data_IF_675669933924
#
_entry.id   IF_675669933924
#
_cell.length_a   1.000
_cell.length_b   1.000
_cell.length_c   1.000
_cell.angle_alpha   90.00
_cell.angle_beta   90.00
_cell.angle_gamma   90.00
#
_symmetry.space_group_name_H-M   'P 1'
#
loop_
_entity.id
_entity.type
_entity.pdbx_description
1 polymer ?
#
# COMPACT_ATOMS: atom_id res chain seq x y z
N UNK A 1 -16.31 13.85 8.51
CA UNK A 1 -15.12 14.52 8.71
C UNK A 1 -13.94 14.37 9.33
N UNK A 2 -14.12 13.23 10.51
CA UNK A 2 -12.95 13.53 11.49
C UNK A 2 -12.28 11.99 11.52
N UNK A 3 -12.87 10.90 10.62
CA UNK A 3 -12.04 9.62 11.18
C UNK A 3 -11.26 9.13 10.67
N UNK A 4 -11.70 9.26 9.23
CA UNK A 4 -10.75 8.84 8.03
C UNK A 4 -9.41 9.63 7.95
N UNK A 5 -9.38 10.53 8.03
CA UNK A 5 -8.50 12.43 8.40
C UNK A 5 -7.26 11.13 9.35
N UNK A 6 -8.12 11.07 10.47
CA UNK A 6 -7.35 10.07 11.67
C UNK A 6 -6.76 9.17 11.51
N UNK A 7 -6.95 8.20 10.60
CA UNK A 7 -6.73 7.08 10.31
C UNK A 7 -5.43 7.09 8.96
N UNK A 8 -5.60 8.11 7.95
CA UNK A 8 -4.52 8.27 7.11
C UNK A 8 -3.24 9.26 7.84
N UNK A 9 -3.77 9.85 8.33
CA UNK A 9 -2.59 11.45 9.43
C UNK A 9 -2.29 10.59 10.26
N UNK A 10 -2.54 9.61 11.45
CA UNK A 10 -1.47 9.55 12.63
C UNK A 10 -0.64 9.29 11.64
N UNK A 11 0.43 9.45 12.23
CA UNK A 11 1.74 8.89 12.98
C UNK A 11 2.24 7.89 12.75
N UNK A 12 2.33 6.96 11.53
CA UNK A 12 2.22 5.63 11.92
C UNK A 12 4.27 5.81 12.17
N UNK A 13 4.20 5.75 13.55
CA UNK A 13 5.87 5.46 14.00
C UNK A 13 5.74 4.02 13.92
N UNK A 14 6.57 3.11 12.84
CA UNK A 14 7.10 1.75 13.53
C UNK A 14 8.25 2.02 14.12
N UNK A 15 8.27 0.64 15.02
CA UNK A 15 9.13 0.87 16.51
C UNK A 15 10.71 1.13 15.61
N UNK A 16 11.90 1.20 15.58
CA UNK A 16 13.34 1.15 14.74
C UNK A 16 13.57 -0.49 14.10
N UNK A 17 13.42 -1.29 14.92
CA UNK A 17 13.18 -2.83 14.54
C UNK A 17 12.65 -3.53 12.84
N UNK A 18 11.48 -2.11 12.35
CA UNK A 18 11.24 -2.95 11.51
C UNK A 18 11.82 -2.27 10.35
N UNK A 19 12.33 -1.26 10.29
CA UNK A 19 13.65 -0.79 9.49
C UNK A 19 15.11 -0.77 9.00
N UNK A 20 15.22 -1.72 10.55
CA UNK A 20 16.64 -2.44 10.04
C UNK A 20 17.21 -3.27 8.80
N UNK A 21 16.26 -3.46 7.71
CA UNK A 21 16.68 -3.93 6.98
C UNK A 21 17.72 -3.25 5.61
N UNK A 22 19.01 -3.18 6.50
CA UNK A 22 20.51 -2.83 5.78
C UNK A 22 20.23 -3.46 4.17
N UNK A 23 19.54 -2.49 3.44
CA UNK A 23 19.82 -2.80 1.76
C UNK A 23 19.21 -1.48 0.81
N UNK A 24 19.66 -0.56 1.55
CA UNK A 24 19.87 0.93 0.69
C UNK A 24 20.74 1.01 -0.50
N UNK A 25 21.43 0.13 -1.15
CA UNK A 25 22.22 -0.12 -2.21
C UNK A 25 21.92 -1.10 -3.01
N UNK A 26 20.89 -2.23 -2.78
CA UNK A 26 20.96 -3.04 -3.92
C UNK A 26 19.88 -2.64 -4.70
N UNK A 27 18.76 -2.03 -4.26
CA UNK A 27 17.29 -1.94 -5.04
C UNK A 27 17.66 -0.62 -6.19
N UNK A 28 18.32 0.11 -6.07
CA UNK A 28 18.60 1.21 -7.07
C UNK A 28 19.96 0.68 -8.09
N UNK A 29 20.31 -0.57 -7.89
CA UNK A 29 21.84 -0.68 -8.68
C UNK A 29 21.40 -2.25 -9.58
N UNK A 30 20.47 -1.48 -10.02
CA UNK A 30 20.29 -2.53 -11.55
C UNK A 30 21.13 -1.74 -12.29
N UNK A 31 22.37 -2.51 -12.70
CA UNK A 31 23.11 -2.29 -13.70
C UNK A 31 22.42 -2.78 -14.77
N UNK A 32 22.71 -1.76 -16.13
CA UNK A 32 22.67 -2.26 -17.25
C UNK A 32 23.04 -3.65 -18.06
N UNK A 33 22.40 -4.85 -18.26
CA UNK A 33 23.00 -6.01 -18.63
C UNK A 33 23.14 -7.10 -17.16
N UNK A 34 22.63 -7.11 -16.58
CA UNK A 34 21.51 -8.47 -15.76
C UNK A 34 20.44 -8.68 -16.38
N UNK A 35 20.35 -10.28 -16.34
CA UNK A 35 18.94 -10.93 -16.69
C UNK A 35 17.55 -10.48 -16.07
N UNK A 36 16.56 -10.27 -16.42
CA UNK A 36 15.26 -10.05 -16.11
C UNK A 36 14.94 -10.78 -14.70
N UNK A 37 15.54 -12.12 -14.84
CA UNK A 37 15.51 -12.81 -13.86
C UNK A 37 16.43 -12.93 -12.26
N UNK A 38 17.33 -12.17 -12.60
CA UNK A 38 18.14 -11.71 -11.69
C UNK A 38 17.07 -10.23 -10.81
N UNK A 39 15.94 -9.72 -11.69
CA UNK A 39 15.11 -8.61 -10.30
C UNK A 39 14.09 -9.30 -10.03
N UNK A 40 13.60 -10.68 -10.13
CA UNK A 40 12.42 -11.09 -9.66
C UNK A 40 13.32 -12.37 -8.86
N UNK A 41 14.56 -12.46 -8.83
CA UNK A 41 15.39 -13.30 -7.87
C UNK A 41 15.35 -13.17 -6.25
N UNK A 42 14.22 -13.96 -5.73
CA UNK A 42 13.85 -13.52 -3.98
C UNK A 42 12.23 -12.89 -3.81
N UNK A 43 11.85 -12.82 -4.83
CA UNK A 43 10.18 -12.33 -5.28
C UNK A 43 9.23 -13.29 -4.25
N UNK A 44 9.35 -13.64 -3.17
CA UNK A 44 7.99 -14.58 -2.65
C UNK A 44 6.71 -14.63 -3.25
N UNK A 45 6.35 -15.63 -4.37
CA UNK A 45 4.88 -15.67 -4.88
C UNK A 45 3.99 -15.42 -4.06
N UNK A 46 3.79 -15.50 -2.87
CA UNK A 46 2.62 -15.50 -2.00
C UNK A 46 2.69 -13.76 -2.12
N UNK A 47 3.67 -13.18 -2.16
CA UNK A 47 3.29 -11.42 -2.10
C UNK A 47 2.88 -10.96 -3.33
N UNK A 48 2.96 -11.55 -4.59
CA UNK A 48 2.58 -11.28 -6.40
C UNK A 48 1.54 -11.69 -6.64
N UNK A 49 0.98 -12.95 -6.24
CA UNK A 49 0.03 -13.73 -6.18
C UNK A 49 -1.34 -12.88 -6.03
N UNK A 50 -2.20 -12.91 -7.53
CA UNK A 50 -3.18 -12.25 -7.16
C UNK A 50 -4.20 -12.83 -5.81
N UNK A 51 -4.90 -12.21 -4.94
CA UNK A 51 -5.99 -12.93 -4.34
C UNK A 51 -6.86 -12.23 -4.22
N UNK A 52 -8.20 -12.86 -5.08
CA UNK A 52 -9.60 -11.48 -4.64
C UNK A 52 -10.07 -12.21 -3.54
N UNK A 53 -10.91 -11.24 -3.15
CA UNK A 53 -11.58 -11.16 -1.72
C UNK A 53 -12.99 -10.27 -1.69
N UNK A 54 -13.93 -11.07 -1.65
CA UNK A 54 -15.17 -9.98 -1.53
C UNK A 54 -14.95 -9.06 -0.03
N UNK A 55 -15.43 -7.66 -0.44
CA UNK A 55 -15.58 -7.02 0.52
C UNK A 55 -17.05 -6.30 0.56
N UNK A 56 -17.45 -5.59 1.64
CA UNK A 56 -19.12 -4.69 1.66
C UNK A 56 -18.52 -3.44 1.21
N UNK A 57 -18.84 -2.85 0.34
CA UNK A 57 -18.64 -1.54 -0.55
C UNK A 57 -20.31 -0.55 -0.12
N UNK A 58 -20.64 -0.24 1.25
CA UNK A 58 -22.45 0.65 0.89
C UNK A 58 -22.99 -0.42 0.78
N UNK A 59 -22.62 -1.41 1.04
CA UNK A 59 -23.93 -2.98 1.28
C UNK A 59 -23.57 -3.13 0.51
N UNK A 60 -23.14 -3.41 -0.83
CA UNK A 60 -22.76 -4.44 -1.60
C UNK A 60 -21.74 -5.14 -1.80
N UNK A 61 -21.79 -6.20 -1.91
CA UNK A 61 -20.40 -7.31 -2.18
C UNK A 61 -20.09 -7.45 -3.20
N UNK A 62 -18.45 -6.48 -3.27
CA UNK A 62 -17.72 -6.41 -4.23
C UNK A 62 -16.44 -7.08 -4.44
N UNK A 63 -16.17 -7.54 -5.19
CA UNK A 63 -14.75 -8.43 -5.48
C UNK A 63 -13.61 -7.48 -5.92
N UNK A 64 -12.58 -7.40 -5.00
CA UNK A 64 -11.84 -7.30 -5.46
C UNK A 64 -10.62 -8.02 -5.58
N UNK A 65 -9.56 -8.14 -6.46
CA UNK A 65 -8.55 -8.77 -6.73
C UNK A 65 -7.43 -8.22 -6.36
N UNK A 66 -6.45 -8.20 -5.13
CA UNK A 66 -4.95 -7.58 -4.85
C UNK A 66 -4.13 -8.55 -4.65
N UNK A 67 -2.31 -8.58 -4.99
CA UNK A 67 -1.63 -9.20 -5.11
C UNK A 67 -1.23 -9.14 -3.71
N UNK A 68 -1.04 -10.12 -2.91
CA UNK A 68 -0.59 -10.60 -1.56
C UNK A 68 0.14 -10.06 -0.31
N UNK A 69 1.23 -8.89 -1.07
CA UNK A 69 2.05 -7.76 -0.28
C UNK A 69 1.03 -6.51 -0.16
N UNK A 70 -0.49 -6.34 -0.75
CA UNK A 70 -0.82 -5.23 -0.49
C UNK A 70 -2.35 -5.98 0.22
N UNK A 71 -2.47 -7.06 0.57
CA UNK A 71 -3.52 -7.61 1.31
C UNK A 71 -2.82 -7.65 3.33
N UNK A 72 -1.24 -7.50 2.99
CA UNK A 72 -0.72 -7.91 4.21
C UNK A 72 -0.52 -6.12 4.93
N UNK A 73 0.31 -5.20 3.84
CA UNK A 73 -0.26 -4.09 3.93
C UNK A 73 -1.36 -3.15 4.70
N UNK A 74 -2.85 -3.74 4.09
CA UNK A 74 -3.94 -3.20 4.16
C UNK A 74 -4.50 -3.87 5.15
N UNK A 75 -3.76 -5.34 6.03
CA UNK A 75 -4.00 -6.26 7.03
C UNK A 75 -3.42 -5.24 8.13
N UNK A 76 -2.06 -4.90 8.08
CA UNK A 76 -1.24 -4.31 9.13
C UNK A 76 -1.88 -2.71 9.49
N UNK A 77 -2.35 -2.33 8.55
CA UNK A 77 -3.29 -0.91 8.22
C UNK A 77 -4.48 -0.81 9.37
N UNK A 78 -5.05 -1.91 9.09
CA UNK A 78 -6.45 -2.19 9.81
C UNK A 78 -6.51 -2.46 11.42
N UNK A 79 -4.81 -3.30 11.52
CA UNK A 79 -5.05 -3.57 13.25
C UNK A 79 -4.03 -2.42 13.33
N UNK A 80 -3.24 -1.57 13.32
CA UNK A 80 -2.93 -0.63 14.04
C UNK A 80 -3.67 0.67 14.37
N UNK A 81 -4.71 0.56 13.57
CA UNK A 81 -6.38 1.17 13.78
C UNK A 81 -7.45 0.67 14.57
N UNK A 82 -7.11 -0.45 14.91
CA UNK A 82 -8.27 -0.98 15.87
C UNK A 82 -9.20 -1.62 14.76
N UNK A 83 -9.43 -2.29 14.08
CA UNK A 83 -10.67 -1.83 13.05
C UNK A 83 -10.35 -3.41 11.50
N UNK A 84 -11.39 -3.96 11.20
CA UNK A 84 -10.78 -4.84 10.17
C UNK A 84 -10.22 -4.64 8.98
N UNK A 85 -10.16 -5.40 8.15
CA UNK A 85 -9.65 -4.82 6.35
C UNK A 85 -10.59 -4.04 5.82
N UNK A 86 -12.01 -4.93 6.41
CA UNK A 86 -14.05 -4.85 5.59
C UNK A 86 -13.67 -3.02 5.60
N UNK A 87 -13.60 -2.52 7.29
CA UNK A 87 -14.17 -1.17 7.48
C UNK A 87 -13.19 -0.36 7.02
N UNK A 88 -11.99 -0.65 7.49
CA UNK A 88 -10.67 0.20 6.42
C UNK A 88 -11.20 0.38 5.11
N UNK A 89 -11.52 -0.45 4.13
CA UNK A 89 -11.87 -0.20 2.42
C UNK A 89 -12.89 0.56 2.35
N UNK A 90 -14.24 0.18 3.28
CA UNK A 90 -15.14 0.81 2.88
C UNK A 90 -15.28 2.07 3.34
N UNK A 91 -14.25 2.59 4.62
CA UNK A 91 -14.34 3.79 5.32
C UNK A 91 -13.03 4.92 3.73
N UNK A 92 -12.41 4.18 2.85
CA UNK A 92 -11.67 4.66 2.28
C UNK A 92 -12.56 4.99 0.77
N UNK A 93 -13.33 3.72 0.30
CA UNK A 93 -14.18 4.28 -0.61
C UNK A 93 -15.49 4.96 -0.31
N UNK A 94 -16.25 5.35 0.51
CA UNK A 94 -16.74 6.55 1.20
C UNK A 94 -15.99 7.89 0.80
N UNK A 95 -14.92 7.92 1.46
CA UNK A 95 -13.83 9.52 1.61
C UNK A 95 -13.87 9.65 -0.12
N UNK A 96 -13.75 8.51 -0.93
CA UNK A 96 -13.27 9.21 -2.14
C UNK A 96 -14.33 9.25 -2.70
N UNK A 97 -15.57 8.74 -2.47
CA UNK A 97 -16.90 8.49 -2.83
C UNK A 97 -16.91 10.52 -2.40
N UNK A 98 -16.98 10.55 -1.84
CA UNK A 98 -17.57 12.38 -1.14
C UNK A 98 -16.49 13.08 -1.84
N UNK A 99 -15.13 12.96 -1.60
CA UNK A 99 -14.51 13.72 -2.20
C UNK A 99 -14.25 14.02 -3.76
N UNK A 100 -13.82 12.93 -4.23
CA UNK A 100 -13.89 12.78 -5.55
C UNK A 100 -14.96 12.34 -6.64
N UNK A 101 -15.73 11.92 -6.15
CA UNK A 101 -16.83 11.56 -6.68
C UNK A 101 -16.94 9.84 -7.27
N UNK A 102 -15.99 9.09 -6.50
CA UNK A 102 -16.03 7.64 -6.36
C UNK A 102 -14.52 7.48 -7.07
N UNK A 103 -14.32 6.67 -6.90
CA UNK A 103 -12.76 5.80 -7.46
C UNK A 103 -13.19 4.86 -9.22
N UNK A 104 -12.77 5.45 -9.91
CA UNK A 104 -12.91 4.73 -11.71
C UNK A 104 -12.51 3.35 -11.15
N UNK A 105 -11.26 3.20 -10.45
CA UNK A 105 -10.54 1.47 -10.47
C UNK A 105 -10.03 1.86 -8.43
N UNK A 106 -10.92 0.95 -8.26
CA UNK A 106 -10.99 1.23 -6.92
C UNK A 106 -9.71 0.28 -6.11
N UNK A 107 -9.70 -1.06 -7.04
CA UNK A 107 -8.03 -1.78 -6.74
C UNK A 107 -6.90 -0.98 -7.08
N UNK A 108 -6.97 -0.05 -8.07
CA UNK A 108 -5.33 0.66 -8.27
C UNK A 108 -5.12 1.45 -7.58
N UNK A 109 -6.26 2.64 -6.93
CA UNK A 109 -6.81 3.32 -5.72
C UNK A 109 -5.76 2.91 -4.33
N UNK A 110 -6.01 1.20 -3.99
CA UNK A 110 -5.68 0.47 -2.93
C UNK A 110 -4.35 -0.08 -3.38
N UNK A 111 -3.78 0.34 -4.46
CA UNK A 111 -2.43 -0.47 -4.79
C UNK A 111 -1.49 0.90 -4.31
N UNK A 112 -2.04 2.02 -4.76
CA UNK A 112 -1.23 3.64 -4.69
C UNK A 112 -1.50 3.99 -3.24
N UNK A 113 -2.68 3.94 -2.57
CA UNK A 113 -2.90 3.99 -1.06
C UNK A 113 -1.64 3.08 -0.21
N UNK A 114 -1.92 2.16 -0.88
CA UNK A 114 -0.14 1.06 0.27
C UNK A 114 0.64 1.33 -0.22
N UNK A 115 1.22 2.02 -1.17
CA UNK A 115 2.51 2.19 -1.54
C UNK A 115 2.90 3.51 -0.96
N UNK A 116 2.26 4.17 -1.11
CA UNK A 116 2.13 6.07 -0.53
C UNK A 116 2.69 5.73 0.64
N UNK A 117 1.58 5.21 1.65
CA UNK A 117 1.82 4.69 3.17
C UNK A 117 3.10 4.03 3.35
N UNK A 118 3.78 3.22 2.92
CA UNK A 118 5.18 2.42 2.76
C UNK A 118 6.31 3.83 2.94
N UNK A 119 5.91 4.40 1.36
CA UNK A 119 6.66 5.41 1.54
C UNK A 119 7.05 6.40 2.33
N UNK A 120 5.93 6.78 2.92
CA UNK A 120 6.04 8.33 4.49
C UNK A 120 6.47 7.39 5.31
N UNK A 121 6.78 6.16 5.39
CA UNK A 121 7.51 5.33 6.33
C UNK A 121 9.32 5.30 5.81
N UNK A 122 9.39 5.67 4.56
CA UNK A 122 10.92 5.74 4.39
C UNK A 122 11.83 7.04 4.58
N UNK A 123 12.85 7.23 4.90
CA UNK A 123 13.47 8.16 4.93
C UNK A 123 13.34 9.35 4.02
N UNK A 124 13.25 11.10 4.25
CA UNK A 124 12.82 11.73 3.25
C UNK A 124 13.17 11.77 2.15
N UNK A 125 14.78 11.34 2.23
CA UNK A 125 15.96 11.27 1.31
C UNK A 125 15.12 10.60 -0.37
N UNK A 126 14.74 9.30 0.38
CA UNK A 126 14.05 8.09 -0.61
C UNK A 126 12.56 9.04 -1.24
N UNK A 127 11.88 9.61 -0.40
CA UNK A 127 10.80 9.80 -0.58
C UNK A 127 10.94 10.83 -1.64
N UNK A 128 11.85 11.57 -1.40
CA UNK A 128 12.03 12.90 -2.57
C UNK A 128 12.82 12.82 -3.78
N UNK A 129 13.62 11.57 -3.86
CA UNK A 129 13.83 10.78 -5.11
C UNK A 129 12.70 10.43 -5.90
N UNK A 130 12.20 9.46 -5.01
CA UNK A 130 10.99 8.88 -5.99
C UNK A 130 10.06 9.86 -6.28
N UNK A 131 9.61 10.66 -5.71
CA UNK A 131 8.51 12.08 -5.99
C UNK A 131 9.01 12.88 -7.09
N UNK A 132 10.53 13.02 -6.95
CA UNK A 132 10.71 14.03 -8.18
C UNK A 132 10.85 12.95 -9.64
N UNK A 133 10.28 12.06 -9.51
CA UNK A 133 10.49 10.99 -11.11
C UNK A 133 8.72 10.70 -11.45
N UNK A 134 7.92 11.68 -10.82
CA UNK A 134 6.84 11.92 -11.13
C UNK A 134 6.23 12.97 -12.57
N UNK A 135 7.24 13.36 -12.66
CA UNK A 135 7.21 14.56 -13.84
C UNK A 135 7.59 14.03 -15.13
#
# INVERSE_FOLDING_TARGET
MDATRKIINRKWRVSSEFLSVENDKAWFSFKSGKSSSALLEGLDKKLTEPRPKSIRLDGMSTCVRLEGVYWAILKTMASYNEMTTNVLLTAMDREVQLRLGGAKNFSSLIRVMSTTQLLRMCPDEVVTKVMQNIE
#
